data_IF_926698549292
#
_entry.id   IF_926698549292
#
_cell.length_a   1.000
_cell.length_b   1.000
_cell.length_c   1.000
_cell.angle_alpha   90.00
_cell.angle_beta   90.00
_cell.angle_gamma   90.00
#
_symmetry.space_group_name_H-M   'P 1'
#
loop_
_entity.id
_entity.type
_entity.pdbx_description
1 polymer ?
#
# COMPACT_ATOMS: atom_id res chain seq x y z
N UNK A 1 -1.63 28.00 20.16
CA UNK A 1 -2.60 28.48 19.02
C UNK A 1 -3.61 29.25 19.49
N UNK A 2 -3.91 30.22 19.05
CA UNK A 2 -5.14 31.07 19.52
C UNK A 2 -6.63 30.75 18.24
N UNK A 3 -7.76 30.80 18.51
CA UNK A 3 -8.72 30.74 18.20
C UNK A 3 -9.12 31.13 16.94
N UNK A 4 -8.57 32.46 16.69
CA UNK A 4 -8.18 33.03 15.65
C UNK A 4 -7.26 32.45 14.67
N UNK A 5 -6.16 32.16 14.80
CA UNK A 5 -4.96 31.59 14.13
C UNK A 5 -5.72 29.99 13.67
N UNK A 6 -6.19 29.55 14.38
CA UNK A 6 -6.42 28.44 14.25
C UNK A 6 -7.84 28.45 12.81
N UNK A 7 -8.63 29.38 12.84
CA UNK A 7 -9.75 29.93 11.97
C UNK A 7 -9.26 30.13 10.66
N UNK A 8 -8.01 30.80 10.63
CA UNK A 8 -7.38 31.43 9.64
C UNK A 8 -6.92 30.19 8.98
N UNK A 9 -5.83 29.41 9.75
CA UNK A 9 -5.38 28.29 9.46
C UNK A 9 -6.81 27.11 8.19
N UNK A 10 -7.71 27.03 9.05
CA UNK A 10 -9.14 26.67 8.57
C UNK A 10 -9.61 26.98 7.01
N UNK A 11 -9.60 28.12 7.16
CA UNK A 11 -9.96 28.91 5.97
C UNK A 11 -8.96 29.22 4.73
N UNK A 12 -7.62 28.60 4.92
CA UNK A 12 -6.72 28.19 3.96
C UNK A 12 -6.71 27.09 3.75
N UNK A 13 -7.01 25.96 4.46
CA UNK A 13 -6.81 24.91 4.27
C UNK A 13 -7.48 24.67 3.14
N UNK A 14 -8.97 24.68 3.88
CA UNK A 14 -10.33 24.42 3.28
C UNK A 14 -10.52 25.38 1.79
N UNK A 15 -9.69 26.22 1.27
CA UNK A 15 -9.91 26.50 0.28
C UNK A 15 -8.61 26.02 -1.21
N UNK A 16 -7.31 25.36 -0.17
CA UNK A 16 -6.41 24.32 -0.83
C UNK A 16 -6.93 23.29 -1.33
N UNK A 17 -7.69 21.79 -0.73
CA UNK A 17 -8.53 21.22 -1.13
C UNK A 17 -9.31 21.50 -2.54
N UNK A 18 -10.25 21.97 -2.38
CA UNK A 18 -11.02 22.34 -3.28
C UNK A 18 -9.53 22.44 -4.96
N UNK A 19 -9.08 23.47 -4.94
CA UNK A 19 -8.01 23.77 -5.66
C UNK A 19 -7.29 22.74 -6.39
N UNK A 20 -6.84 21.96 -5.40
CA UNK A 20 -6.38 20.46 -5.66
C UNK A 20 -6.87 19.64 -6.15
N UNK A 21 -8.28 19.16 -6.03
CA UNK A 21 -9.07 18.59 -6.60
C UNK A 21 -9.84 19.05 -7.96
N UNK A 22 -9.80 20.38 -8.06
CA UNK A 22 -9.84 20.92 -9.40
C UNK A 22 -8.31 20.51 -10.53
N UNK A 23 -7.46 20.57 -9.90
CA UNK A 23 -6.28 20.79 -10.06
C UNK A 23 -5.58 18.98 -10.82
N UNK A 24 -6.29 18.08 -9.87
CA UNK A 24 -6.25 16.41 -10.61
C UNK A 24 -7.01 16.65 -11.36
N UNK A 25 -8.66 17.17 -11.43
CA UNK A 25 -9.63 16.28 -12.06
C UNK A 25 -9.40 17.10 -13.66
N UNK A 26 -8.72 18.27 -13.76
CA UNK A 26 -8.08 18.90 -15.41
C UNK A 26 -6.96 17.96 -15.56
N UNK A 27 -6.29 17.76 -14.84
CA UNK A 27 -5.03 16.73 -15.43
C UNK A 27 -5.28 15.72 -15.53
N UNK A 28 -6.17 14.49 -15.34
CA UNK A 28 -7.32 13.42 -15.60
C UNK A 28 -7.56 13.73 -16.63
N UNK A 29 -8.57 14.59 -16.79
CA UNK A 29 -9.21 15.17 -17.82
C UNK A 29 -8.42 15.19 -19.11
N UNK A 30 -7.32 15.81 -18.96
CA UNK A 30 -6.26 16.26 -20.35
C UNK A 30 -5.16 14.87 -20.58
N UNK A 31 -5.21 13.59 -19.74
CA UNK A 31 -4.50 12.58 -19.85
C UNK A 31 -5.35 12.02 -20.87
N UNK A 32 -7.15 11.43 -20.25
CA UNK A 32 -7.95 10.80 -21.16
C UNK A 32 -8.15 11.09 -22.63
N UNK A 33 -8.28 12.65 -22.74
CA UNK A 33 -8.44 13.24 -24.17
C UNK A 33 -6.82 12.93 -25.36
N UNK A 34 -6.02 12.90 -24.45
CA UNK A 34 -4.64 13.53 -25.04
C UNK A 34 -4.19 11.85 -25.23
N UNK A 35 -4.90 10.66 -24.60
CA UNK A 35 -4.49 9.00 -25.16
C UNK A 35 -5.80 8.51 -25.47
N UNK A 36 -6.90 9.68 -26.02
CA UNK A 36 -7.86 8.81 -26.71
C UNK A 36 -9.04 7.55 -25.80
N UNK A 37 -8.56 7.84 -23.87
CA UNK A 37 -9.44 7.31 -23.54
C UNK A 37 -10.56 7.40 -23.10
N UNK A 38 -12.08 7.28 -22.72
CA UNK A 38 -13.01 7.39 -22.08
C UNK A 38 -12.84 8.09 -20.50
N UNK A 39 -13.11 9.79 -20.70
CA UNK A 39 -13.31 9.71 -18.98
C UNK A 39 -14.09 8.42 -17.60
N UNK A 40 -13.66 8.47 -16.82
CA UNK A 40 -14.28 6.94 -16.02
C UNK A 40 -14.54 7.81 -14.73
N UNK A 41 -15.08 7.71 -13.57
CA UNK A 41 -14.95 7.84 -12.24
C UNK A 41 -14.12 7.09 -11.35
N UNK A 42 -12.86 7.39 -10.92
CA UNK A 42 -12.16 6.18 -10.02
C UNK A 42 -13.35 5.41 -9.21
N UNK A 43 -13.25 4.25 -9.75
CA UNK A 43 -13.50 2.84 -9.29
C UNK A 43 -12.56 1.57 -8.69
N UNK A 44 -13.28 0.78 -7.46
CA UNK A 44 -12.12 -0.16 -7.49
C UNK A 44 -12.66 -1.01 -8.61
N UNK A 45 -11.24 -1.83 -8.79
CA UNK A 45 -11.15 -3.09 -10.00
C UNK A 45 -11.71 -4.25 -9.17
N UNK A 46 -11.75 -4.77 -10.10
CA UNK A 46 -12.38 -6.30 -9.81
C UNK A 46 -11.36 -6.96 -8.69
N UNK A 47 -10.16 -6.86 -8.85
CA UNK A 47 -8.70 -7.52 -8.08
C UNK A 47 -8.89 -6.63 -6.51
N UNK A 48 -8.91 -5.08 -6.77
CA UNK A 48 -9.11 -4.23 -5.29
C UNK A 48 -10.48 -5.09 -4.54
N UNK A 49 -11.81 -5.19 -5.08
CA UNK A 49 -12.91 -5.50 -4.77
C UNK A 49 -12.23 -7.08 -3.62
N UNK A 50 -12.10 -7.77 -4.73
CA UNK A 50 -11.21 -9.04 -3.67
C UNK A 50 -10.36 -9.04 -3.25
N UNK A 51 -9.26 -8.25 -3.32
CA UNK A 51 -8.46 -8.26 -2.33
C UNK A 51 -8.86 -8.10 -1.09
N UNK A 52 -9.57 -6.61 -1.46
CA UNK A 52 -10.10 -6.20 0.24
C UNK A 52 -10.91 -6.63 0.89
N UNK A 53 -11.05 -8.01 0.46
CA UNK A 53 -12.31 -9.01 1.48
C UNK A 53 -10.84 -9.90 2.17
N UNK A 54 -9.80 -9.68 1.70
CA UNK A 54 -8.66 -10.62 2.72
C UNK A 54 -7.97 -9.84 3.35
N UNK A 55 -7.83 -10.48 4.40
CA UNK A 55 -7.63 -9.70 5.65
C UNK A 55 -5.91 -10.69 6.40
N UNK A 56 -5.13 -10.49 6.31
CA UNK A 56 -4.19 -10.69 6.96
C UNK A 56 -3.90 -10.19 8.33
N UNK A 57 -4.06 -11.72 9.30
CA UNK A 57 -3.19 -11.52 10.65
C UNK A 57 -1.92 -12.69 10.68
N UNK A 58 -1.25 -11.96 11.74
CA UNK A 58 0.30 -11.90 12.36
C UNK A 58 0.23 -13.21 12.84
N UNK A 59 1.05 -14.25 12.40
CA UNK A 59 1.35 -15.82 13.75
C UNK A 59 1.98 -15.58 14.49
N UNK A 60 3.32 -15.01 13.52
CA UNK A 60 4.57 -14.63 14.67
C UNK A 60 4.88 -13.30 14.46
N UNK A 61 5.43 -12.96 15.59
CA UNK A 61 5.80 -11.31 15.92
C UNK A 61 7.13 -10.97 14.45
N UNK A 62 7.47 -10.05 15.27
CA UNK A 62 8.53 -9.15 14.41
C UNK A 62 10.04 -9.78 14.39
N UNK A 63 10.04 -11.00 15.09
CA UNK A 63 11.50 -11.67 15.09
C UNK A 63 11.38 -12.30 14.01
N UNK A 64 10.79 -12.99 13.13
CA UNK A 64 10.80 -13.79 11.88
C UNK A 64 11.98 -12.66 10.76
N UNK A 65 11.50 -11.21 10.89
CA UNK A 65 12.43 -9.89 10.21
C UNK A 65 13.59 -9.75 10.86
N UNK A 66 13.92 -10.32 11.94
CA UNK A 66 15.16 -10.20 12.60
C UNK A 66 15.99 -11.43 12.37
N UNK A 67 15.65 -12.28 11.60
CA UNK A 67 16.52 -13.73 10.80
C UNK A 67 16.15 -13.66 9.39
N UNK A 68 16.97 -12.98 9.14
CA UNK A 68 17.18 -12.61 7.70
C UNK A 68 17.20 -14.10 6.46
N UNK A 69 17.43 -15.05 7.50
CA UNK A 69 17.68 -16.72 6.47
C UNK A 69 16.22 -17.25 6.84
N UNK A 70 15.07 -16.62 7.55
CA UNK A 70 13.88 -17.30 8.14
C UNK A 70 13.63 -18.07 6.47
N UNK A 71 13.41 -17.06 6.00
CA UNK A 71 12.23 -17.63 4.62
C UNK A 71 13.18 -18.63 3.77
N UNK A 72 13.90 -18.25 3.16
CA UNK A 72 15.14 -19.13 2.52
C UNK A 72 15.20 -21.18 3.43
N UNK A 73 15.10 -20.57 4.56
CA UNK A 73 15.36 -21.93 5.48
C UNK A 73 13.99 -22.69 5.10
N UNK A 74 13.24 -21.86 5.48
CA UNK A 74 11.88 -22.31 5.29
C UNK A 74 10.96 -22.91 4.31
N UNK A 75 11.64 -22.07 3.24
CA UNK A 75 10.66 -22.68 2.08
C UNK A 75 11.29 -23.05 1.04
N UNK A 76 12.99 -23.38 1.11
CA UNK A 76 13.57 -23.96 0.64
C UNK A 76 14.16 -23.70 -0.58
N UNK A 77 14.44 -21.97 -0.56
CA UNK A 77 14.29 -21.36 -1.98
C UNK A 77 15.74 -19.81 -1.37
N UNK A 78 16.63 -20.51 -2.08
CA UNK A 78 18.16 -19.59 -1.48
C UNK A 78 17.71 -17.99 -2.63
N UNK A 79 17.49 -18.11 -3.73
CA UNK A 79 16.42 -16.66 -3.95
C UNK A 79 15.39 -15.75 -3.98
N UNK A 80 15.03 -16.25 -3.04
CA UNK A 80 13.38 -15.83 -2.22
C UNK A 80 13.37 -14.85 -1.97
N UNK A 81 14.48 -13.93 -1.08
CA UNK A 81 14.57 -12.52 -1.12
C UNK A 81 15.01 -11.93 -2.36
N UNK A 82 15.68 -12.34 -3.36
CA UNK A 82 15.52 -11.50 -5.11
C UNK A 82 13.82 -11.87 -5.44
N UNK A 83 12.94 -12.45 -5.24
CA UNK A 83 11.57 -12.82 -5.44
C UNK A 83 10.65 -11.86 -5.00
N UNK A 84 10.78 -11.48 -3.73
CA UNK A 84 9.87 -10.34 -3.02
C UNK A 84 10.24 -8.53 -3.70
N UNK A 85 9.16 -8.85 -4.76
CA UNK A 85 8.97 -7.53 -5.46
C UNK A 85 8.93 -6.20 -4.46
N UNK A 86 8.33 -6.68 -3.51
CA UNK A 86 8.12 -4.75 -2.40
C UNK A 86 9.57 -4.80 -2.14
N UNK A 87 10.51 -5.02 -1.86
CA UNK A 87 11.74 -4.45 -2.05
C UNK A 87 12.42 -3.29 -2.59
N UNK A 88 11.78 -3.58 -3.61
CA UNK A 88 12.28 -2.48 -5.30
C UNK A 88 11.65 -0.98 -4.98
N UNK A 89 10.83 -0.93 -3.53
CA UNK A 89 10.30 0.46 -3.14
C UNK A 89 11.24 0.52 -1.87
N UNK A 90 12.30 -0.27 -1.64
CA UNK A 90 13.14 -0.09 -0.88
C UNK A 90 12.65 -1.21 0.52
N UNK A 91 14.03 -1.76 1.17
CA UNK A 91 14.16 -2.56 2.33
C UNK A 91 12.46 -2.52 3.65
N UNK A 92 12.90 -0.66 3.77
CA UNK A 92 12.06 -0.41 4.81
C UNK A 92 10.61 -0.53 4.44
N UNK A 93 9.88 -0.90 2.91
CA UNK A 93 8.76 -0.42 2.63
C UNK A 93 8.17 -2.09 2.79
N UNK A 94 9.01 -3.57 2.86
CA UNK A 94 8.48 -4.65 3.14
C UNK A 94 8.37 -4.62 5.01
N UNK A 95 9.26 -3.95 5.27
CA UNK A 95 9.48 -3.63 6.91
C UNK A 95 7.74 -3.19 7.54
N UNK A 96 7.75 -1.79 7.23
CA UNK A 96 6.10 -1.39 7.36
C UNK A 96 5.16 -2.46 6.95
N UNK A 97 5.18 -2.69 5.75
CA UNK A 97 4.03 -3.90 5.33
C UNK A 97 3.78 -4.98 6.22
N UNK A 98 4.60 -5.39 7.20
CA UNK A 98 4.63 -6.50 8.10
C UNK A 98 4.19 -5.66 9.17
N UNK A 99 4.09 -4.30 9.52
CA UNK A 99 3.40 -3.89 10.58
C UNK A 99 2.28 -3.09 10.21
N UNK A 100 1.80 -2.81 9.50
CA UNK A 100 0.19 -2.54 9.19
C UNK A 100 -0.30 -4.14 9.35
N UNK A 101 -0.19 -4.82 8.92
CA UNK A 101 -0.62 -6.05 9.61
C UNK A 101 -1.00 -6.11 10.76
N UNK A 102 -2.20 -5.76 11.33
CA UNK A 102 -2.91 -5.46 12.31
C UNK A 102 -4.25 -6.56 12.59
N UNK A 103 -4.23 -7.66 12.07
CA UNK A 103 -5.57 -8.12 11.97
C UNK A 103 -6.64 -7.85 11.08
N UNK A 104 -6.86 -6.36 10.92
CA UNK A 104 -8.08 -5.47 10.94
C UNK A 104 -7.97 -4.96 9.28
N UNK A 105 -7.01 -4.56 8.89
CA UNK A 105 -6.21 -4.05 7.39
C UNK A 105 -6.48 -5.23 6.58
N UNK A 106 -7.13 -4.37 5.67
CA UNK A 106 -7.26 -5.52 4.46
C UNK A 106 -6.05 -5.53 3.70
N UNK A 107 -5.96 -6.53 2.29
CA UNK A 107 -4.46 -6.23 1.39
C UNK A 107 -4.01 -5.01 0.62
N UNK A 108 -5.24 -4.42 0.37
CA UNK A 108 -5.59 -3.24 -0.54
C UNK A 108 -4.98 -1.53 0.65
N UNK A 109 -6.01 -1.81 1.88
CA UNK A 109 -5.62 -0.93 2.72
C UNK A 109 -4.38 -0.84 3.12
N UNK A 110 -3.76 -2.34 3.66
CA UNK A 110 -2.37 -1.93 3.33
C UNK A 110 -1.54 -1.73 2.34
N UNK A 111 -1.94 -2.11 1.07
CA UNK A 111 -1.38 -0.95 -0.14
C UNK A 111 -1.64 0.03 -0.03
N UNK A 112 -2.39 0.61 0.51
CA UNK A 112 -3.11 2.05 0.46
C UNK A 112 -2.06 3.17 1.20
N UNK A 113 -1.98 2.50 2.53
CA UNK A 113 -0.81 2.46 3.19
C UNK A 113 0.48 2.96 3.21
N UNK A 114 0.61 1.96 2.63
CA UNK A 114 2.18 1.90 2.15
C UNK A 114 2.36 3.22 1.15
N UNK A 115 1.35 3.40 -0.52
CA UNK A 115 1.30 3.89 -0.87
C UNK A 115 1.80 5.34 -0.87
N UNK A 116 1.18 5.95 0.88
CA UNK A 116 1.16 7.09 0.88
C UNK A 116 2.30 7.53 2.05
N UNK A 117 2.90 6.24 2.37
CA UNK A 117 4.21 6.49 3.23
C UNK A 117 5.24 6.12 2.03
N UNK A 118 5.62 5.57 1.01
CA UNK A 118 6.69 5.18 0.25
C UNK A 118 6.53 6.08 -1.09
N UNK A 119 7.24 6.59 -1.71
CA UNK A 119 7.22 7.11 -2.92
C UNK A 119 8.83 7.26 -3.30
N UNK A 120 9.46 7.30 -4.54
CA UNK A 120 8.82 7.81 -5.50
C UNK A 120 8.42 6.34 -6.06
N UNK A 121 8.93 5.06 -5.77
CA UNK A 121 8.30 4.21 -6.36
C UNK A 121 6.82 3.51 -6.08
N UNK A 122 6.23 3.32 -7.25
CA UNK A 122 4.82 2.91 -6.60
C UNK A 122 4.52 1.67 -6.03
N UNK A 123 4.06 1.47 -5.24
CA UNK A 123 3.48 0.30 -3.74
C UNK A 123 2.43 -0.62 -5.25
N UNK A 124 2.31 -1.12 -5.95
CA UNK A 124 1.52 -1.96 -6.28
C UNK A 124 0.55 -2.87 -5.49
N UNK A 125 -0.52 -3.54 -5.52
CA UNK A 125 -1.21 -4.15 -5.09
C UNK A 125 -0.56 -5.65 -5.40
N UNK A 126 0.04 -6.12 -6.50
CA UNK A 126 0.61 -7.13 -6.90
C UNK A 126 1.51 -7.29 -5.90
N UNK A 127 2.49 -6.31 -5.37
CA UNK A 127 3.82 -6.28 -4.83
C UNK A 127 3.28 -6.75 -3.34
N UNK A 128 2.27 -6.14 -2.84
CA UNK A 128 1.33 -6.27 -1.64
C UNK A 128 1.27 -7.74 -1.46
N UNK A 129 0.31 -8.02 -2.07
CA UNK A 129 -0.12 -9.58 -2.51
C UNK A 129 0.78 -10.83 -2.63
N UNK A 130 1.78 -10.63 -3.09
CA UNK A 130 2.99 -11.47 -3.61
C UNK A 130 3.63 -11.67 -2.38
N UNK A 131 3.77 -10.41 -1.77
CA UNK A 131 4.40 -10.43 -0.51
C UNK A 131 4.06 -11.53 0.70
N UNK A 132 2.65 -10.83 0.99
CA UNK A 132 1.49 -11.63 2.08
C UNK A 132 1.71 -12.91 1.60
N UNK A 133 1.54 -13.44 0.23
CA UNK A 133 1.13 -14.49 0.49
C UNK A 133 2.39 -15.60 0.06
N UNK A 134 3.78 -14.85 0.09
CA UNK A 134 4.84 -15.91 0.64
C UNK A 134 5.57 -15.88 2.29
N UNK A 135 4.40 -14.62 2.94
CA UNK A 135 4.70 -14.93 4.28
C UNK A 135 3.51 -16.17 4.74
N UNK A 136 2.35 -16.28 4.22
CA UNK A 136 1.22 -17.19 3.86
C UNK A 136 1.80 -18.28 4.20
N UNK A 137 2.74 -18.89 2.91
CA UNK A 137 3.34 -20.04 2.60
C UNK A 137 4.62 -20.46 3.76
N UNK A 138 5.62 -19.07 4.22
CA UNK A 138 6.00 -19.53 5.66
C UNK A 138 5.21 -19.51 6.77
N UNK A 139 4.57 -19.74 7.11
CA UNK A 139 3.17 -19.53 8.54
C UNK A 139 3.69 -18.39 8.78
N UNK A 140 4.25 -17.35 8.84
CA UNK A 140 4.25 -16.18 8.96
C UNK A 140 3.08 -15.09 9.30
N UNK A 141 2.42 -15.14 8.29
CA UNK A 141 0.93 -14.80 8.25
C UNK A 141 0.15 -15.89 7.56
N UNK A 142 -1.45 -15.23 8.17
CA UNK A 142 -2.63 -16.02 7.84
C UNK A 142 -3.68 -15.21 7.40
N UNK A 143 -3.81 -15.33 6.14
CA UNK A 143 -4.68 -14.28 5.38
C UNK A 143 -6.17 -15.54 5.48
N UNK A 144 -7.60 -14.64 6.01
CA UNK A 144 -8.94 -14.98 5.69
C UNK A 144 -9.61 -13.94 4.82
#
# INVERSE_FOLDING_TARGET
>A
MSEKEADSLRGLLGGIEPAFHTSIENYYAFLCDSLSVGKSKPSPTAEEIKLDKLIPERLVGLEYSADFDYLERTLGDPDIQKKISINQAGFTARWEALNFIDGKRSITAIRDALSAEFSPVPITLEMVEQYLRILEKAGVVSIK
#
